data_IF_694653893946
#
_entry.id   IF_694653893946
#
_cell.length_a   1.000
_cell.length_b   1.000
_cell.length_c   1.000
_cell.angle_alpha   90.00
_cell.angle_beta   90.00
_cell.angle_gamma   90.00
#
_symmetry.space_group_name_H-M   'P 1'
#
loop_
_entity.id
_entity.type
_entity.pdbx_description
1 polymer ?
#
# COMPACT_ATOMS: atom_id res chain seq x y z
N UNK A 1 7.86 -23.63 -2.10
CA UNK A 1 8.02 -22.62 -1.90
C UNK A 1 7.03 -21.27 -0.47
N UNK A 2 6.35 -21.42 -0.94
CA UNK A 2 5.06 -21.02 -0.34
C UNK A 2 4.78 -21.28 0.93
N UNK A 3 4.24 -22.51 1.01
CA UNK A 3 4.10 -23.56 2.18
C UNK A 3 5.20 -23.35 2.87
N UNK A 4 6.51 -23.50 2.55
CA UNK A 4 7.56 -23.31 3.85
C UNK A 4 7.73 -22.18 4.37
N UNK A 5 7.67 -21.09 3.64
CA UNK A 5 7.81 -19.51 4.20
C UNK A 5 6.64 -19.39 5.16
N UNK A 6 5.54 -20.33 5.03
CA UNK A 6 4.37 -20.50 5.99
C UNK A 6 5.06 -21.09 7.40
N UNK A 7 5.27 -21.94 7.27
CA UNK A 7 5.55 -22.94 7.96
C UNK A 7 6.69 -22.76 9.16
N UNK A 8 7.70 -21.69 8.56
CA UNK A 8 9.02 -21.36 8.85
C UNK A 8 9.65 -20.35 9.07
N UNK A 9 9.27 -19.56 10.27
CA UNK A 9 9.51 -18.01 10.32
C UNK A 9 12.08 -17.82 10.01
N UNK A 10 12.23 -18.83 9.83
CA UNK A 10 13.44 -18.56 9.74
C UNK A 10 13.49 -18.77 8.27
N UNK A 11 13.03 -19.57 7.39
CA UNK A 11 12.78 -19.35 5.93
C UNK A 11 12.26 -18.20 5.39
N UNK A 12 11.12 -17.89 6.27
CA UNK A 12 10.27 -16.51 5.53
C UNK A 12 11.96 -15.50 5.61
N UNK A 13 12.17 -15.45 6.79
CA UNK A 13 13.76 -13.99 7.34
C UNK A 13 14.38 -14.20 6.21
N UNK A 14 15.20 -15.60 5.65
CA UNK A 14 16.00 -15.90 4.74
C UNK A 14 15.62 -15.32 3.56
N UNK A 15 14.28 -15.30 3.30
CA UNK A 15 14.01 -14.80 1.89
C UNK A 15 13.70 -13.95 1.91
N UNK A 16 12.91 -12.83 2.55
CA UNK A 16 12.84 -11.72 3.01
C UNK A 16 14.38 -10.51 2.79
N UNK A 17 15.68 -11.60 3.46
CA UNK A 17 16.95 -10.88 3.29
C UNK A 17 17.55 -10.56 2.01
N UNK A 18 16.93 -11.68 1.35
CA UNK A 18 17.31 -11.93 -0.27
C UNK A 18 16.38 -10.59 -0.63
N UNK A 19 15.21 -11.03 -0.92
CA UNK A 19 14.38 -10.24 -1.54
C UNK A 19 14.49 -8.55 -1.52
N UNK A 20 14.01 -7.97 -0.04
CA UNK A 20 14.20 -6.82 0.08
C UNK A 20 15.05 -5.84 -0.12
N UNK A 21 16.43 -5.87 -0.44
CA UNK A 21 17.00 -5.13 -1.03
C UNK A 21 16.88 -4.66 -2.53
N UNK A 22 16.74 -5.83 -3.15
CA UNK A 22 16.48 -5.92 -4.78
C UNK A 22 14.78 -5.49 -4.78
N UNK A 23 14.31 -5.48 -4.31
CA UNK A 23 12.56 -4.97 -4.18
C UNK A 23 12.82 -3.29 -4.13
N UNK A 24 13.22 -3.33 -3.14
CA UNK A 24 13.65 -1.28 -2.75
C UNK A 24 14.76 -0.50 -4.35
N UNK A 25 15.84 -1.44 -4.41
CA UNK A 25 16.32 -1.20 -6.10
C UNK A 25 15.46 -1.08 -7.09
N UNK A 26 14.67 -2.15 -7.23
CA UNK A 26 13.86 -2.04 -8.50
C UNK A 26 12.49 -1.11 -8.32
N UNK A 27 12.36 -0.54 -7.13
CA UNK A 27 11.11 0.59 -6.73
C UNK A 27 11.99 1.65 -7.21
N UNK A 28 12.95 1.80 -6.58
CA UNK A 28 13.39 3.43 -6.81
C UNK A 28 14.07 3.55 -7.78
N UNK A 29 14.67 2.35 -8.99
CA UNK A 29 14.65 2.86 -10.30
C UNK A 29 13.55 2.79 -11.22
N UNK A 30 11.92 2.53 -10.78
CA UNK A 30 10.86 2.54 -11.66
C UNK A 30 10.50 3.72 -11.02
N UNK A 31 10.76 4.25 -9.96
CA UNK A 31 9.97 5.38 -9.78
C UNK A 31 10.97 7.27 -10.00
N UNK A 32 12.28 6.24 -10.44
CA UNK A 32 13.51 7.95 -11.20
C UNK A 32 13.11 7.56 -12.38
N UNK A 33 12.00 6.79 -13.29
CA UNK A 33 12.29 6.80 -14.40
C UNK A 33 10.40 7.23 -14.84
N UNK A 34 9.89 7.71 -13.94
CA UNK A 34 8.40 8.20 -14.14
C UNK A 34 8.00 8.82 -13.96
N UNK A 35 7.31 9.30 -15.30
CA UNK A 35 7.23 11.03 -15.93
C UNK A 35 6.22 11.62 -15.55
N UNK A 36 4.93 10.33 -14.48
CA UNK A 36 3.87 11.46 -13.75
C UNK A 36 4.60 13.09 -12.65
N UNK A 37 3.31 13.73 -12.25
CA UNK A 37 3.84 14.87 -11.67
C UNK A 37 3.89 14.22 -10.35
N UNK A 38 3.61 13.09 -10.17
CA UNK A 38 3.59 12.34 -8.82
C UNK A 38 3.81 10.83 -8.84
N UNK A 39 4.43 10.21 -7.95
CA UNK A 39 4.51 8.19 -8.18
C UNK A 39 3.62 7.43 -6.44
N UNK A 40 2.81 6.76 -7.17
CA UNK A 40 2.22 5.83 -6.56
C UNK A 40 3.09 4.64 -6.14
N UNK A 41 3.30 4.29 -4.98
CA UNK A 41 3.74 3.05 -4.23
C UNK A 41 2.56 2.06 -3.80
N UNK A 42 2.29 0.74 -4.47
CA UNK A 42 1.68 0.10 -3.95
C UNK A 42 2.16 -0.75 -3.10
N UNK A 43 1.98 -0.60 -1.71
CA UNK A 43 2.87 -1.34 -1.02
C UNK A 43 1.41 -2.35 0.08
N UNK A 44 1.37 -3.71 0.62
CA UNK A 44 0.30 -4.23 1.29
C UNK A 44 1.02 -4.27 2.75
N UNK A 45 2.25 -4.40 2.80
CA UNK A 45 2.57 -3.87 4.30
C UNK A 45 3.05 -2.86 4.78
N UNK A 46 2.54 -1.94 4.27
CA UNK A 46 3.35 -0.40 4.22
C UNK A 46 3.95 -0.10 5.96
N UNK A 47 2.66 -0.35 6.99
CA UNK A 47 2.52 -0.23 8.02
C UNK A 47 3.42 -1.20 8.63
N UNK A 48 3.43 -2.35 8.71
CA UNK A 48 4.13 -3.25 9.25
C UNK A 48 5.48 -3.23 9.02
N UNK A 49 6.24 -2.91 7.92
CA UNK A 49 7.34 -2.91 7.55
C UNK A 49 8.17 -1.79 7.97
N UNK A 50 7.66 -0.91 8.48
CA UNK A 50 7.97 0.46 8.97
C UNK A 50 9.35 1.96 8.85
N UNK A 51 9.26 0.91 7.10
CA UNK A 51 10.19 1.49 6.28
C UNK A 51 9.99 2.60 5.49
N UNK A 52 8.69 2.50 4.72
CA UNK A 52 8.08 3.27 3.85
C UNK A 52 7.65 4.99 4.72
N UNK A 53 7.08 4.83 5.65
CA UNK A 53 6.89 5.98 5.94
C UNK A 53 7.39 7.24 5.91
N UNK A 54 9.18 7.25 6.17
CA UNK A 54 10.07 7.88 5.72
C UNK A 54 10.01 8.06 4.42
N UNK A 55 9.72 7.68 3.62
CA UNK A 55 10.37 7.44 2.11
C UNK A 55 9.02 7.78 0.98
N UNK A 56 7.69 8.11 1.56
CA UNK A 56 6.41 9.11 1.24
C UNK A 56 6.16 9.57 1.37
N UNK A 57 5.76 11.18 0.35
CA UNK A 57 5.27 12.28 0.88
C UNK A 57 3.74 12.45 1.90
N UNK A 58 2.77 11.39 1.33
CA UNK A 58 1.87 10.82 2.20
C UNK A 58 1.59 9.64 1.89
N UNK A 59 0.50 8.91 2.95
CA UNK A 59 0.23 7.27 3.17
C UNK A 59 -1.20 7.55 2.53
N UNK A 60 -1.84 6.93 1.73
CA UNK A 60 -3.39 6.66 1.33
C UNK A 60 -3.52 4.89 1.71
N UNK A 61 -4.90 5.07 2.63
CA UNK A 61 -5.24 3.79 3.06
C UNK A 61 -6.89 3.90 1.54
N UNK A 62 -6.55 2.31 1.32
CA UNK A 62 -7.90 2.00 0.61
C UNK A 62 -8.46 1.02 1.71
N UNK A 63 -9.63 1.40 2.13
CA UNK A 63 -10.88 0.99 3.15
C UNK A 63 -12.29 0.29 2.53
N UNK A 64 -12.80 -0.73 3.34
CA UNK A 64 -13.74 -1.49 2.79
C UNK A 64 -13.53 -2.10 4.00
N UNK A 65 -15.48 -2.65 4.68
CA UNK A 65 -15.90 -3.82 6.18
C UNK A 65 -15.01 -4.88 5.81
N UNK A 66 -14.56 -5.65 6.68
CA UNK A 66 -13.72 -6.77 6.73
C UNK A 66 -14.44 -7.60 5.99
N UNK A 67 -15.78 -7.68 6.42
CA UNK A 67 -16.84 -8.89 5.82
C UNK A 67 -16.39 -8.71 4.10
N UNK A 68 -16.75 -7.41 3.74
CA UNK A 68 -16.07 -7.64 2.15
C UNK A 68 -15.00 -8.23 1.68
N UNK A 69 -13.65 -7.73 2.74
CA UNK A 69 -12.65 -8.20 2.14
C UNK A 69 -12.38 -9.44 2.02
N UNK A 70 -13.14 -10.13 3.48
CA UNK A 70 -13.23 -11.52 3.28
C UNK A 70 -14.01 -12.52 1.77
N UNK A 71 -15.17 -11.44 1.82
CA UNK A 71 -16.02 -12.19 0.45
C UNK A 71 -15.09 -12.23 -1.03
N UNK A 72 -14.69 -10.48 -1.11
CA UNK A 72 -13.91 -10.61 -2.34
C UNK A 72 -12.74 -11.52 -2.13
N UNK A 73 -11.95 -11.88 -1.15
CA UNK A 73 -10.71 -12.81 -1.43
C UNK A 73 -10.98 -14.34 -1.58
N UNK A 74 -12.43 -14.60 -0.95
CA UNK A 74 -12.93 -16.13 -1.06
C UNK A 74 -12.90 -15.81 -2.28
N UNK A 75 -14.03 -15.16 -3.22
CA UNK A 75 -14.19 -15.21 -4.52
C UNK A 75 -13.08 -15.14 -5.75
N UNK A 76 -12.59 -14.58 -5.14
CA UNK A 76 -11.14 -14.56 -6.10
C UNK A 76 -10.28 -15.71 -6.40
N UNK A 77 -9.64 -16.10 -4.90
CA UNK A 77 -8.84 -16.78 -4.43
C UNK A 77 -9.07 -18.45 -4.30
N UNK A 78 -10.53 -18.77 -4.44
CA UNK A 78 -11.22 -19.94 -3.84
C UNK A 78 -10.50 -20.33 -2.53
N UNK A 79 -9.85 -19.18 -1.51
CA UNK A 79 -10.04 -19.95 -0.21
C UNK A 79 -11.06 -20.15 0.84
N UNK A 80 -10.97 -21.01 2.06
CA UNK A 80 -11.98 -20.69 3.03
C UNK A 80 -12.10 -19.58 3.86
N UNK A 81 -13.20 -19.04 4.51
CA UNK A 81 -13.18 -17.80 5.34
C UNK A 81 -12.18 -17.93 6.48
N UNK A 82 -11.50 -19.09 6.58
CA UNK A 82 -10.92 -19.19 8.12
C UNK A 82 -9.41 -18.96 7.86
N UNK A 83 -9.19 -19.59 6.33
CA UNK A 83 -8.00 -19.19 5.77
C UNK A 83 -7.33 -17.55 5.54
N UNK A 84 -9.05 -16.90 5.31
CA UNK A 84 -8.92 -14.95 5.03
C UNK A 84 -8.62 -14.53 5.90
N UNK A 85 -9.25 -14.81 7.08
CA UNK A 85 -9.46 -14.55 8.67
C UNK A 85 -8.00 -14.84 9.13
N UNK A 86 -6.77 -15.77 8.60
CA UNK A 86 -5.84 -16.02 9.43
C UNK A 86 -4.54 -15.01 8.92
N UNK A 87 -4.97 -14.68 7.31
CA UNK A 87 -4.15 -13.83 6.32
C UNK A 87 -3.92 -12.46 7.40
N UNK A 88 -6.01 -12.23 7.36
CA UNK A 88 -5.97 -10.54 8.36
C UNK A 88 -5.29 -10.71 9.26
N UNK A 89 -5.05 -11.56 10.12
CA UNK A 89 -4.69 -11.60 11.23
C UNK A 89 -3.35 -11.02 11.63
N UNK A 90 -2.80 -11.70 10.81
CA UNK A 90 -1.08 -11.25 10.08
C UNK A 90 -0.54 -10.37 9.91
N UNK A 91 -1.69 -9.46 9.87
CA UNK A 91 -1.30 -7.80 9.55
C UNK A 91 -1.83 -6.91 10.65
N UNK A 92 -1.63 -5.54 10.54
CA UNK A 92 -1.91 -4.90 11.24
C UNK A 92 -3.52 -4.45 11.18
N UNK A 93 -4.15 -4.13 12.26
CA UNK A 93 -6.05 -3.82 12.42
C UNK A 93 -6.19 -2.70 11.44
N UNK A 94 -7.51 -3.09 11.04
CA UNK A 94 -8.04 -1.68 10.46
C UNK A 94 -8.49 -0.46 10.81
N UNK A 95 -8.41 -0.42 12.40
CA UNK A 95 -8.11 0.71 12.87
C UNK A 95 -7.03 1.42 13.01
N UNK A 96 -5.62 0.71 13.14
CA UNK A 96 -4.22 1.10 13.04
C UNK A 96 -3.97 0.96 11.52
N UNK A 97 -4.34 0.92 10.28
CA UNK A 97 -4.28 0.86 9.36
C UNK A 97 -4.93 2.71 9.15
N UNK A 98 -5.66 2.98 9.43
CA UNK A 98 -6.52 4.37 8.97
C UNK A 98 -6.28 5.24 10.03
N UNK A 99 -5.50 4.77 11.48
CA UNK A 99 -4.87 5.92 12.20
C UNK A 99 -3.50 6.08 11.49
N UNK A 100 -2.65 5.20 10.37
CA UNK A 100 -1.68 5.60 9.98
C UNK A 100 -1.34 6.47 8.76
N UNK A 101 -3.20 6.97 7.84
CA UNK A 101 -2.86 6.88 6.32
C UNK A 101 -3.57 8.61 6.73
N UNK A 102 -2.84 9.40 5.88
CA UNK A 102 -2.96 10.91 5.45
C UNK A 102 -4.18 11.18 4.84
N UNK A 103 -4.64 10.12 3.94
CA UNK A 103 -5.96 10.13 3.27
C UNK A 103 -6.53 8.28 3.48
N UNK A 104 -7.85 8.75 2.92
CA UNK A 104 -8.28 7.63 2.83
C UNK A 104 -9.61 7.72 1.84
N UNK A 105 -9.53 6.43 0.75
CA UNK A 105 -10.64 5.88 -0.03
C UNK A 105 -11.53 4.61 0.10
N UNK A 106 -12.57 4.64 0.23
CA UNK A 106 -13.51 3.82 0.43
C UNK A 106 -13.84 2.81 -0.91
N UNK A 107 -13.65 1.68 -1.14
CA UNK A 107 -14.16 1.22 -1.75
C UNK A 107 -14.83 0.38 -1.66
N UNK A 108 -16.00 0.26 -1.13
CA UNK A 108 -17.39 -0.68 -1.00
C UNK A 108 -18.29 -0.53 -1.98
N UNK A 109 -18.54 0.11 -2.22
CA UNK A 109 -19.89 1.01 -3.25
C UNK A 109 -19.68 0.82 -4.89
N UNK A 110 -18.63 0.20 -5.39
CA UNK A 110 -18.34 -0.13 -6.79
C UNK A 110 -17.15 1.02 -7.42
N UNK A 111 -17.08 1.12 -8.89
CA UNK A 111 -16.14 2.43 -9.44
C UNK A 111 -16.93 3.70 -9.61
N UNK A 112 -18.62 3.54 -9.59
CA UNK A 112 -18.99 4.92 -9.53
C UNK A 112 -18.68 5.97 -8.44
N UNK A 113 -18.59 5.23 -6.97
CA UNK A 113 -18.57 5.54 -6.03
C UNK A 113 -17.18 6.20 -5.94
N UNK A 114 -16.62 5.22 -6.18
CA UNK A 114 -14.42 5.40 -6.46
C UNK A 114 -14.29 6.27 -7.04
N UNK A 115 -14.56 6.62 -8.22
CA UNK A 115 -13.83 7.93 -9.45
C UNK A 115 -13.74 9.15 -8.82
N UNK A 116 -15.31 9.76 -7.82
CA UNK A 116 -15.28 11.02 -7.67
C UNK A 116 -14.53 11.04 -6.03
N UNK A 117 -13.77 10.07 -5.88
CA UNK A 117 -12.99 9.97 -4.65
C UNK A 117 -11.69 10.48 -4.55
N UNK A 118 -11.32 9.30 -6.22
CA UNK A 118 -10.07 9.43 -6.55
C UNK A 118 -9.69 10.87 -7.09
N UNK A 119 -10.61 10.97 -7.95
CA UNK A 119 -10.30 12.54 -8.86
C UNK A 119 -10.21 13.36 -7.65
N UNK A 120 -10.94 13.83 -6.65
CA UNK A 120 -10.17 14.95 -5.75
C UNK A 120 -9.27 14.36 -5.58
N UNK A 121 -8.64 13.36 -4.89
CA UNK A 121 -7.06 12.59 -4.18
C UNK A 121 -6.12 13.59 -5.51
N UNK A 122 -6.41 12.73 -6.57
CA UNK A 122 -5.83 13.00 -7.51
C UNK A 122 -5.66 14.97 -7.93
N UNK A 123 -6.74 15.81 -7.76
CA UNK A 123 -6.67 17.10 -7.63
C UNK A 123 -5.38 17.69 -6.86
N UNK A 124 -5.70 17.00 -5.99
CA UNK A 124 -5.34 17.61 -4.06
C UNK A 124 -3.45 17.41 -4.67
N UNK A 125 -3.36 16.04 -5.20
CA UNK A 125 -2.02 15.41 -5.04
C UNK A 125 -0.69 15.86 -6.44
N UNK A 126 -1.54 16.51 -7.25
CA UNK A 126 -1.40 17.63 -8.06
C UNK A 126 -0.62 18.71 -7.59
N UNK A 127 -1.30 19.35 -6.94
CA UNK A 127 -1.23 20.65 -6.35
C UNK A 127 -0.04 20.73 -5.31
N UNK A 128 -0.11 19.59 -4.71
CA UNK A 128 0.81 18.89 -3.56
C UNK A 128 2.15 19.01 -4.26
N UNK A 129 2.28 17.60 -5.15
CA UNK A 129 3.41 17.79 -5.79
C UNK A 129 4.26 19.25 -6.54
N UNK A 130 3.49 19.76 -7.28
CA UNK A 130 3.64 21.14 -7.75
C UNK A 130 4.40 22.11 -6.60
N UNK A 131 3.67 21.94 -5.55
CA UNK A 131 4.11 22.77 -4.08
C UNK A 131 5.55 22.34 -3.23
N UNK A 132 5.56 21.04 -3.19
CA UNK A 132 6.86 20.09 -3.26
C UNK A 132 7.87 20.56 -4.35
N UNK A 133 7.78 20.58 -5.49
CA UNK A 133 9.09 21.30 -6.75
C UNK A 133 9.70 21.99 -6.63
N UNK A 134 8.45 23.63 -6.24
CA UNK A 134 9.05 24.69 -6.22
C UNK A 134 9.72 25.19 -4.88
N UNK A 135 9.53 24.03 -3.87
CA UNK A 135 10.17 24.30 -2.60
C UNK A 135 11.60 23.42 -2.59
N UNK A 136 11.23 22.51 -3.65
CA UNK A 136 12.93 22.17 -3.58
C UNK A 136 14.29 22.83 -4.73
N UNK A 137 13.43 23.84 -4.96
CA UNK A 137 14.73 24.62 -5.95
C UNK A 137 15.53 25.49 -4.99
N UNK A 138 16.67 25.40 -4.88
CA UNK A 138 17.64 26.07 -3.94
C UNK A 138 18.42 26.79 -4.20
N UNK A 139 18.39 28.37 -3.99
CA UNK A 139 19.57 29.48 -4.97
C UNK A 139 18.67 29.69 -6.30
N UNK A 140 18.04 30.58 -6.07
CA UNK A 140 18.99 32.23 -6.54
C UNK A 140 19.86 32.23 -5.08
#
# INVERSE_FOLDING_TARGET
MRQLVFADPGARARLESILHPRIREATAAAAAIASGPYVIFVVPLLIESGTWARRVARVLAIDCPEEMQVARVMARNGLSEEQVRAIMAAQVTRAQRLAAADDVVVNDDGLDALRPQVERLHAFYLDEARRMAASTIPGL
#
